data_IF_183821364725
#
_entry.id   IF_183821364725
#
_cell.length_a   1.000
_cell.length_b   1.000
_cell.length_c   1.000
_cell.angle_alpha   90.00
_cell.angle_beta   90.00
_cell.angle_gamma   90.00
#
_symmetry.space_group_name_H-M   'P 1'
#
loop_
_entity.id
_entity.type
_entity.pdbx_description
1 polymer ?
#
# COMPACT_ATOMS: atom_id res chain seq x y z
N UNK A 1 -13.32 15.31 1.97
CA UNK A 1 -13.74 14.39 2.34
C UNK A 1 -13.53 12.93 1.84
N UNK A 2 -12.65 12.34 2.34
CA UNK A 2 -12.60 11.07 1.22
C UNK A 2 -13.66 9.83 1.75
N UNK A 3 -14.16 9.13 0.85
CA UNK A 3 -15.06 7.83 1.09
C UNK A 3 -13.68 6.52 0.68
N UNK A 4 -13.60 6.23 2.31
CA UNK A 4 -12.75 4.39 2.52
C UNK A 4 -13.84 3.72 2.36
N UNK A 5 -13.50 2.80 2.07
CA UNK A 5 -14.10 1.73 1.14
C UNK A 5 -12.65 0.45 1.93
N UNK A 6 -13.15 -0.51 3.01
CA UNK A 6 -12.51 -1.97 3.44
C UNK A 6 -12.91 -2.98 2.46
N UNK A 7 -12.33 -4.19 2.27
CA UNK A 7 -12.86 -5.10 1.91
C UNK A 7 -11.96 -6.16 2.86
N UNK A 8 -12.56 -7.00 3.63
CA UNK A 8 -12.44 -8.06 4.31
C UNK A 8 -13.11 -9.37 4.88
N UNK A 9 -12.65 -10.33 4.99
CA UNK A 9 -13.24 -11.40 4.83
C UNK A 9 -12.44 -12.85 4.78
N UNK A 10 -12.75 -14.16 4.75
CA UNK A 10 -11.56 -15.36 4.71
C UNK A 10 -10.84 -15.57 3.80
N UNK A 11 -10.13 -16.45 3.69
CA UNK A 11 -9.23 -16.38 2.81
C UNK A 11 -10.13 -17.52 1.73
N UNK A 12 -9.67 -17.04 0.28
CA UNK A 12 -10.31 -17.31 -0.52
C UNK A 12 -11.54 -17.19 -1.05
N UNK A 13 -12.28 -16.07 -0.28
CA UNK A 13 -13.78 -15.23 -0.85
C UNK A 13 -13.94 -14.60 -1.65
N UNK A 14 -12.92 -14.18 -2.93
CA UNK A 14 -12.83 -12.99 -3.59
C UNK A 14 -12.64 -11.89 -3.17
N UNK A 15 -12.09 -11.40 -2.06
CA UNK A 15 -11.71 -10.04 -1.69
C UNK A 15 -11.04 -8.66 -2.29
N UNK A 16 -9.94 -9.40 -3.01
CA UNK A 16 -9.06 -8.56 -3.60
C UNK A 16 -9.66 -8.70 -5.19
N UNK A 17 -10.44 -9.30 -5.74
CA UNK A 17 -11.55 -9.67 -6.88
C UNK A 17 -12.29 -8.53 -6.69
N UNK A 18 -13.21 -8.06 -5.99
CA UNK A 18 -13.82 -7.50 -5.20
C UNK A 18 -13.37 -6.05 -5.20
N UNK A 19 -12.13 -5.95 -4.33
CA UNK A 19 -11.80 -5.28 -4.33
C UNK A 19 -10.71 -3.87 -5.79
N UNK A 20 -10.37 -4.94 -7.05
CA UNK A 20 -10.56 -4.37 -8.09
C UNK A 20 -11.49 -4.05 -8.86
N UNK A 21 -12.53 -5.02 -8.78
CA UNK A 21 -13.61 -4.51 -9.36
C UNK A 21 -14.46 -3.01 -8.61
N UNK A 22 -14.17 -3.02 -7.55
CA UNK A 22 -14.61 -1.25 -7.22
C UNK A 22 -13.70 -0.23 -8.10
N UNK A 23 -12.38 -0.61 -7.64
CA UNK A 23 -11.71 0.31 -7.99
C UNK A 23 -11.56 0.23 -9.90
N UNK A 24 -12.25 -0.47 -10.16
CA UNK A 24 -12.67 -0.39 -12.16
C UNK A 24 -14.22 0.51 -12.27
N UNK A 25 -14.50 -0.04 -11.36
CA UNK A 25 -15.92 1.17 -11.41
C UNK A 25 -15.77 2.08 -10.91
N UNK A 26 -14.91 2.38 -10.25
CA UNK A 26 -14.93 4.05 -9.94
C UNK A 26 -14.08 4.61 -11.36
N UNK A 27 -12.92 3.99 -11.10
CA UNK A 27 -12.27 4.74 -12.51
C UNK A 27 -13.54 4.83 -13.55
N UNK A 28 -14.16 4.26 -14.50
CA UNK A 28 -14.96 3.94 -15.52
C UNK A 28 -16.24 5.18 -15.07
N UNK A 29 -16.45 5.35 -14.12
CA UNK A 29 -17.61 5.99 -13.63
C UNK A 29 -16.87 7.66 -13.41
N UNK A 30 -15.67 8.06 -13.81
CA UNK A 30 -14.96 8.69 -13.24
C UNK A 30 -15.29 9.56 -12.30
N UNK A 31 -15.57 8.97 -10.91
CA UNK A 31 -15.65 10.03 -10.09
C UNK A 31 -15.13 10.75 -9.33
N UNK A 32 -13.56 10.49 -9.68
CA UNK A 32 -12.70 11.37 -8.96
C UNK A 32 -11.39 10.39 -8.95
N UNK A 33 -10.58 10.66 -8.02
CA UNK A 33 -9.12 10.11 -7.76
C UNK A 33 -9.38 9.13 -6.53
N UNK A 34 -8.43 7.85 -7.19
CA UNK A 34 -8.58 6.71 -6.47
C UNK A 34 -7.44 6.58 -5.68
N UNK A 35 -6.91 6.18 -4.60
CA UNK A 35 -6.39 5.34 -4.16
C UNK A 35 -6.57 3.85 -3.52
N UNK A 36 -5.71 3.10 -4.21
CA UNK A 36 -5.65 1.56 -4.08
C UNK A 36 -4.63 1.32 -2.89
N UNK A 37 -4.95 0.62 -1.87
CA UNK A 37 -4.48 -0.05 -0.93
C UNK A 37 -4.32 -1.34 -0.79
N UNK A 38 -2.86 -2.09 -0.99
CA UNK A 38 -3.11 -3.71 -1.05
C UNK A 38 -2.54 -4.01 0.42
N UNK A 39 -3.01 -4.66 1.50
CA UNK A 39 -2.31 -4.52 2.92
C UNK A 39 -2.01 -5.96 2.78
N UNK A 40 -2.30 -6.79 1.67
CA UNK A 40 -1.85 -8.19 1.68
C UNK A 40 -0.19 -8.49 1.52
N UNK A 41 0.24 -9.27 2.65
CA UNK A 41 2.35 -9.72 1.99
C UNK A 41 2.19 -10.43 0.70
N UNK A 42 1.41 -10.99 0.37
CA UNK A 42 1.60 -12.05 -0.62
C UNK A 42 1.47 -11.05 -2.07
N UNK A 43 0.31 -9.77 -1.93
CA UNK A 43 0.70 -8.48 -3.10
C UNK A 43 -0.01 -9.25 -4.14
N UNK A 44 -1.73 -9.17 -4.48
CA UNK A 44 -2.27 -10.06 -5.99
C UNK A 44 -3.09 -8.71 -6.24
N UNK A 45 -3.34 -7.53 -5.78
CA UNK A 45 -4.36 -6.34 -6.36
C UNK A 45 -3.67 -6.04 -7.83
N UNK A 46 -2.13 -5.85 -7.71
CA UNK A 46 -1.72 -4.96 -8.81
C UNK A 46 -1.77 -5.52 -10.06
N UNK A 47 -2.10 -6.67 -9.85
CA UNK A 47 -1.70 -8.12 -11.03
C UNK A 47 -3.50 -7.99 -12.06
N UNK A 48 -4.72 -8.12 -11.16
CA UNK A 48 -5.63 -7.32 -11.41
C UNK A 48 -6.09 -6.07 -11.52
N UNK A 49 -5.38 -5.11 -11.34
CA UNK A 49 -5.43 -3.55 -11.95
C UNK A 49 -4.51 -3.37 -12.81
N UNK A 50 -3.38 -4.49 -13.38
CA UNK A 50 -2.76 -4.34 -14.69
C UNK A 50 -1.58 -3.41 -14.22
N UNK A 51 -1.27 -3.03 -12.97
CA UNK A 51 -0.02 -2.28 -12.29
C UNK A 51 1.07 -3.10 -12.37
N UNK A 52 2.47 -2.49 -12.36
CA UNK A 52 3.80 -3.06 -12.40
C UNK A 52 4.38 -2.78 -11.14
N UNK A 53 4.71 -3.52 -10.31
CA UNK A 53 5.31 -2.36 -8.75
C UNK A 53 6.59 -2.91 -9.43
N UNK A 54 7.15 -1.54 -8.63
CA UNK A 54 8.47 -0.87 -8.41
C UNK A 54 9.39 -1.52 -7.07
N UNK A 55 8.77 -0.77 -6.28
CA UNK A 55 8.47 -1.34 -4.80
C UNK A 55 7.57 -1.57 -3.99
N UNK A 56 7.80 -2.07 -2.79
CA UNK A 56 6.77 -2.25 -1.39
C UNK A 56 6.97 -1.98 -0.31
N UNK A 57 6.59 -1.53 1.02
CA UNK A 57 6.53 -0.73 1.94
C UNK A 57 7.72 -1.92 2.61
N UNK A 58 7.21 -3.32 2.10
CA UNK A 58 8.11 -4.26 3.33
C UNK A 58 9.75 -4.58 2.63
N UNK A 59 9.96 -4.38 0.89
CA UNK A 59 11.04 -3.84 0.52
C UNK A 59 11.74 -3.07 1.36
N UNK A 60 11.37 -1.60 1.49
CA UNK A 60 11.88 -0.53 1.77
C UNK A 60 12.41 -0.25 3.16
N UNK A 61 11.39 -1.17 4.24
CA UNK A 61 12.09 -1.62 5.43
C UNK A 61 13.00 -2.31 5.63
N UNK A 62 13.32 -3.63 4.60
CA UNK A 62 14.83 -3.86 4.87
C UNK A 62 15.57 -3.35 3.93
N UNK A 63 15.23 -2.55 3.26
CA UNK A 63 16.63 -1.70 2.34
C UNK A 63 16.79 -0.56 3.85
N UNK A 64 16.38 -0.38 4.67
CA UNK A 64 16.17 0.51 5.66
C UNK A 64 16.96 0.21 6.65
N UNK A 65 16.55 -1.70 7.14
CA UNK A 65 17.41 -1.99 8.24
C UNK A 65 18.60 -2.75 7.65
N UNK A 66 19.11 -2.70 6.66
CA UNK A 66 20.35 -3.24 5.70
C UNK A 66 20.72 -1.59 5.73
N UNK A 67 20.68 -0.38 5.38
CA UNK A 67 21.45 0.82 5.57
C UNK A 67 21.66 1.18 6.72
N UNK A 68 20.73 1.15 8.21
CA UNK A 68 20.71 1.88 9.27
C UNK A 68 21.35 1.80 9.81
N UNK A 69 22.68 1.30 9.57
CA UNK A 69 24.12 1.46 10.43
C UNK A 69 24.78 2.54 9.63
N UNK A 70 24.15 3.34 9.09
CA UNK A 70 24.55 4.56 8.45
C UNK A 70 24.40 5.82 8.73
N UNK A 71 22.64 5.53 9.43
CA UNK A 71 22.18 7.11 9.70
C UNK A 71 21.62 7.42 10.82
N UNK A 72 22.58 8.50 11.28
CA UNK A 72 22.70 8.86 13.02
C UNK A 72 21.90 10.09 13.29
N UNK A 73 21.46 10.59 12.31
CA UNK A 73 20.61 11.86 12.78
C UNK A 73 18.67 11.88 12.58
N UNK A 74 18.21 12.54 13.27
CA UNK A 74 16.38 11.81 13.25
C UNK A 74 16.02 13.05 11.88
N UNK A 75 16.71 13.91 11.64
CA UNK A 75 16.07 15.12 10.50
C UNK A 75 16.42 14.14 9.40
N UNK A 76 17.06 13.08 8.96
CA UNK A 76 17.55 12.55 7.62
C UNK A 76 16.70 11.98 7.70
N UNK A 77 15.90 10.68 8.85
CA UNK A 77 14.91 9.81 8.80
C UNK A 77 13.76 10.16 8.26
N UNK A 78 13.21 10.91 8.64
CA UNK A 78 12.19 11.90 8.04
C UNK A 78 12.13 11.92 6.53
N UNK A 79 13.58 12.46 5.89
CA UNK A 79 13.56 12.93 4.72
C UNK A 79 13.52 11.70 3.85
N UNK A 80 13.97 10.72 4.52
CA UNK A 80 14.01 9.22 3.62
C UNK A 80 12.58 8.63 3.89
N UNK A 81 11.95 8.64 4.64
CA UNK A 81 10.96 8.02 5.07
C UNK A 81 10.05 8.67 3.85
N UNK A 82 9.29 10.30 3.46
CA UNK A 82 8.92 10.81 2.67
C UNK A 82 9.18 10.47 1.22
N UNK A 83 10.67 10.08 0.73
CA UNK A 83 11.35 10.18 -0.12
C UNK A 83 10.96 8.62 -0.96
N UNK A 84 10.75 7.75 0.23
CA UNK A 84 10.62 5.92 0.14
C UNK A 84 9.12 6.20 -0.20
N UNK A 85 8.02 6.95 0.78
CA UNK A 85 6.64 7.12 0.23
C UNK A 85 6.56 7.28 -1.27
N UNK A 86 7.02 8.44 -1.91
CA UNK A 86 6.96 8.58 -3.25
C UNK A 86 7.47 7.63 -3.93
N UNK A 87 8.09 7.05 -3.90
CA UNK A 87 8.72 5.54 -4.24
C UNK A 87 8.25 4.54 -4.67
N UNK A 88 7.15 4.00 -3.40
CA UNK A 88 6.29 3.03 -2.86
C UNK A 88 5.00 3.20 -3.66
N UNK A 89 4.73 4.24 -4.09
CA UNK A 89 2.90 4.65 -4.88
C UNK A 89 3.55 4.41 -5.70
N UNK A 90 3.08 3.01 -6.45
CA UNK A 90 2.86 2.98 -8.00
C UNK A 90 1.59 3.52 -8.70
N UNK A 91 1.86 4.75 -9.70
CA UNK A 91 0.96 5.23 -11.09
C UNK A 91 0.55 4.63 -11.29
N UNK A 92 -1.19 4.18 -11.37
CA UNK A 92 -1.75 3.30 -12.73
C UNK A 92 -2.42 3.95 -13.21
N UNK A 93 -3.47 3.54 -14.11
CA UNK A 93 -4.42 4.07 -14.97
C UNK A 93 -5.78 4.56 -14.35
N UNK A 94 -5.31 5.95 -13.73
CA UNK A 94 -6.58 6.53 -13.24
C UNK A 94 -7.09 6.05 -11.29
N UNK A 95 -5.72 5.77 -10.97
CA UNK A 95 -5.66 5.35 -9.53
C UNK A 95 -4.55 5.15 -9.51
N UNK A 96 -4.02 5.62 -7.89
CA UNK A 96 -2.65 5.13 -7.51
C UNK A 96 -2.88 3.76 -6.53
N UNK A 97 -1.58 3.26 -6.23
CA UNK A 97 -1.31 1.86 -5.57
C UNK A 97 -0.52 1.97 -4.55
N UNK A 98 -1.05 1.70 -3.48
CA UNK A 98 0.39 1.43 -2.00
C UNK A 98 -0.19 -0.34 -1.95
N UNK A 99 1.52 -0.56 -2.00
CA UNK A 99 1.34 -2.25 -1.72
C UNK A 99 2.36 -2.50 -0.28
N UNK A 100 1.77 -2.93 0.97
CA UNK A 100 2.59 -3.23 1.59
C UNK A 100 3.65 -4.26 1.28
N UNK A 101 3.36 -5.78 0.97
CA UNK A 101 4.11 -6.61 0.30
C UNK A 101 5.01 -7.24 1.42
N UNK A 102 6.14 -8.54 0.87
CA UNK A 102 6.50 -8.71 1.91
C UNK A 102 8.30 -8.38 1.81
N UNK A 103 8.89 -8.54 2.99
CA UNK A 103 10.19 -8.21 2.79
C UNK A 103 10.38 -9.47 2.91
N UNK A 104 11.68 -9.80 2.63
CA UNK A 104 12.93 -10.95 2.46
C UNK A 104 13.65 -11.24 3.49
N UNK A 105 12.99 -10.88 5.16
CA UNK A 105 13.66 -11.53 6.15
C UNK A 105 12.52 -12.48 6.93
N UNK A 106 13.64 -13.39 8.35
CA UNK A 106 12.71 -13.79 9.55
C UNK A 106 12.03 -12.49 10.56
N UNK A 107 10.71 -12.93 10.92
CA UNK A 107 10.77 -11.74 11.60
C UNK A 107 10.36 -10.26 11.64
N UNK A 108 8.45 -9.96 11.89
CA UNK A 108 8.05 -8.74 12.22
C UNK A 108 7.73 -8.28 10.97
N UNK A 109 6.57 -8.39 10.53
CA UNK A 109 5.54 -7.32 9.76
C UNK A 109 5.15 -6.32 10.57
N UNK A 110 5.71 -5.99 11.95
CA UNK A 110 5.05 -4.82 12.67
C UNK A 110 5.53 -3.42 12.04
N UNK A 111 7.14 -3.97 11.52
CA UNK A 111 7.53 -2.37 10.89
C UNK A 111 6.82 -2.02 9.67
N UNK A 112 6.93 -3.06 8.23
CA UNK A 112 5.92 -2.49 7.48
C UNK A 112 4.52 -2.22 7.67
N UNK A 113 4.34 -2.29 9.04
CA UNK A 113 2.29 -2.56 8.85
C UNK A 113 2.48 -1.18 9.76
N UNK A 114 3.73 -0.11 10.77
CA UNK A 114 3.57 0.79 11.28
C UNK A 114 3.70 1.78 10.04
N UNK A 115 4.59 1.90 8.77
CA UNK A 115 5.26 2.35 8.01
C UNK A 115 3.95 2.82 7.39
N UNK A 116 3.29 1.42 6.90
CA UNK A 116 2.46 1.53 5.85
C UNK A 116 1.35 1.97 5.98
N UNK A 117 1.12 2.00 7.45
CA UNK A 117 -0.02 3.14 8.38
C UNK A 117 0.13 4.30 8.33
N UNK A 118 1.14 4.86 8.58
CA UNK A 118 2.05 6.47 8.49
C UNK A 118 2.14 6.59 6.76
N UNK A 119 1.70 6.39 5.94
CA UNK A 119 1.66 6.32 4.58
C UNK A 119 0.53 6.66 3.64
N UNK A 120 -0.79 5.48 4.58
CA UNK A 120 -1.62 5.78 4.28
C UNK A 120 -2.60 6.84 4.96
N UNK A 121 -1.94 7.14 6.48
CA UNK A 121 -1.98 8.64 7.11
C UNK A 121 -1.79 9.78 6.48
N UNK A 122 -0.56 9.97 5.33
CA UNK A 122 -0.11 10.91 5.09
C UNK A 122 -1.21 11.36 3.12
N UNK A 123 -1.01 9.97 2.96
CA UNK A 123 -1.68 9.76 1.39
C UNK A 123 -3.34 10.32 1.27
N UNK A 124 -4.18 9.65 2.19
CA UNK A 124 -5.69 9.19 2.07
C UNK A 124 -6.38 10.31 1.99
N UNK A 125 -5.92 11.73 2.36
CA UNK A 125 -6.85 12.84 2.48
C UNK A 125 -6.95 13.41 1.18
N UNK A 126 -5.83 13.59 0.24
CA UNK A 126 -5.36 13.97 -1.27
C UNK A 126 -6.16 13.41 -2.31
N UNK A 127 -7.02 11.82 -2.05
CA UNK A 127 -7.77 11.19 -2.65
C UNK A 127 -9.20 11.53 -2.18
N UNK A 128 -10.43 11.29 -3.12
CA UNK A 128 -11.53 11.34 -3.54
C UNK A 128 -12.21 9.66 -3.05
N UNK A 129 -11.35 8.86 -3.26
CA UNK A 129 -11.66 7.47 -2.64
C UNK A 129 -9.96 6.59 -2.40
N UNK A 130 -10.44 6.16 -1.20
CA UNK A 130 -9.41 5.33 -1.06
C UNK A 130 -9.98 3.68 -0.77
N UNK A 131 -10.13 2.42 -1.35
CA UNK A 131 -10.40 1.17 -1.39
C UNK A 131 -8.68 0.34 -0.58
N UNK A 132 -9.47 -0.61 0.30
CA UNK A 132 -8.23 -1.34 1.51
C UNK A 132 -8.58 -3.06 0.83
N UNK A 133 -7.76 -3.37 0.26
CA UNK A 133 -7.92 -5.08 0.01
C UNK A 133 -7.16 -5.53 1.61
N UNK A 134 -7.63 -6.24 2.25
CA UNK A 134 -7.69 -6.52 3.26
C UNK A 134 -7.21 -7.82 3.45
N UNK A 135 -5.96 -8.52 4.46
CA UNK A 135 -5.98 -10.05 4.15
C UNK A 135 -6.73 -10.84 4.95
N UNK A 136 -6.40 -12.11 4.37
CA UNK A 136 -7.45 -12.88 5.30
C UNK A 136 -7.15 -12.95 6.70
N UNK A 137 -7.42 -12.32 7.50
CA UNK A 137 -7.75 -12.90 8.81
C UNK A 137 -6.31 -11.55 9.77
N UNK A 138 -7.30 -11.15 10.93
CA UNK A 138 -6.54 -10.49 11.78
C UNK A 138 -7.67 -11.17 13.75
N UNK A 139 -6.61 -12.91 13.50
CA UNK A 139 -6.63 -13.27 14.38
C UNK A 139 -5.05 -13.06 15.59
#
# INVERSE_FOLDING_TARGET
>A
MSIKIAVAGKGGTGKTTISALIIRSLIDSKKGSVLALDADPNSNLNDLLGAKIADTVGKLVEEFKKDGAKISSGIYKDQMVEMNLHRSVVEGNGFDLLVMGRGEGPGCYCAANNLFKKYIEVLQDNYDFVVMDNEAGME
#
